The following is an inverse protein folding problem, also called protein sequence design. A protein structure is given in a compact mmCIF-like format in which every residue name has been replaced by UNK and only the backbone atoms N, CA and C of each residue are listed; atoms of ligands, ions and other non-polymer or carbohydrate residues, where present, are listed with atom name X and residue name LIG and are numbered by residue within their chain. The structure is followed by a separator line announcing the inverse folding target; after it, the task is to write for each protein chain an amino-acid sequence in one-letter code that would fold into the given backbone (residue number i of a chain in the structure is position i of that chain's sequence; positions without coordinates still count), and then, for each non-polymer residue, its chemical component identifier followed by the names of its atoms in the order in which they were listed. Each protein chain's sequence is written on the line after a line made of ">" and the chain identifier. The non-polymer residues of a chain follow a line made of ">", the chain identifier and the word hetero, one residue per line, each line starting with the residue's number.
data_IF_802441719038
#
_entry.id   IF_802441719038
#
_cell.length_a   1.000
_cell.length_b   1.000
_cell.length_c   1.000
_cell.angle_alpha   90.00
_cell.angle_beta   90.00
_cell.angle_gamma   90.00
#
_symmetry.space_group_name_H-M   'P 1'
#
loop_
_entity.id
_entity.type
_entity.pdbx_description
1 polymer ?
#
# COMPACT_ATOMS: atom_id res chain seq x y z
N UNK A 1 54.86 -3.97 -18.08
CA UNK A 1 53.47 -2.92 -18.69
C UNK A 1 52.60 -3.56 -17.81
N UNK A 2 51.45 -2.86 -17.53
CA UNK A 2 50.38 -3.64 -16.20
C UNK A 2 49.26 -3.71 -17.65
N UNK A 3 48.84 -4.96 -17.72
CA UNK A 3 47.42 -4.79 -18.54
C UNK A 3 46.39 -3.99 -17.63
N UNK A 4 45.73 -3.20 -18.43
CA UNK A 4 44.66 -2.17 -18.30
C UNK A 4 43.74 -2.70 -17.57
N UNK A 5 42.83 -2.53 -16.57
CA UNK A 5 41.89 -2.81 -15.86
C UNK A 5 40.69 -3.47 -16.86
N UNK A 6 40.48 -4.49 -16.81
CA UNK A 6 38.95 -4.97 -17.31
C UNK A 6 37.81 -4.65 -16.70
N UNK A 7 36.94 -4.28 -17.33
CA UNK A 7 35.69 -3.54 -17.10
C UNK A 7 34.77 -4.36 -17.50
N UNK A 8 33.76 -4.59 -16.54
CA UNK A 8 32.41 -5.46 -16.74
C UNK A 8 30.89 -4.59 -16.80
N UNK A 9 29.93 -4.47 -16.65
CA UNK A 9 28.64 -4.74 -16.87
C UNK A 9 27.70 -5.88 -15.91
N UNK A 10 26.87 -4.97 -14.66
CA UNK A 10 26.52 -5.52 -13.91
C UNK A 10 25.14 -5.08 -14.07
N UNK A 11 23.90 -6.11 -14.14
CA UNK A 11 23.00 -4.97 -14.41
C UNK A 11 21.46 -6.42 -13.70
N UNK A 12 20.37 -6.30 -13.26
CA UNK A 12 19.42 -7.35 -13.13
C UNK A 12 18.70 -6.29 -12.80
N UNK A 13 17.09 -7.18 -12.13
CA UNK A 13 16.16 -6.66 -11.21
C UNK A 13 15.91 -6.64 -9.62
N UNK A 14 15.48 -5.68 -8.74
CA UNK A 14 15.14 -5.63 -7.51
C UNK A 14 13.67 -6.21 -7.62
N UNK A 15 13.77 -7.66 -6.58
CA UNK A 15 12.15 -7.29 -6.41
C UNK A 15 11.44 -8.03 -4.86
N UNK A 16 10.32 -7.60 -4.80
CA UNK A 16 9.99 -8.16 -3.26
C UNK A 16 9.95 -9.64 -3.21
N UNK A 17 10.96 -10.14 -2.06
CA UNK A 17 11.31 -11.41 -1.86
C UNK A 17 9.82 -12.80 -1.92
N UNK A 18 8.93 -12.21 -1.03
CA UNK A 18 7.77 -12.83 -1.03
C UNK A 18 6.86 -13.38 -2.37
N UNK A 19 6.91 -11.97 -2.64
CA UNK A 19 5.63 -11.53 -4.07
C UNK A 19 6.07 -11.71 -5.53
N UNK A 20 7.70 -11.82 -5.53
CA UNK A 20 8.14 -11.23 -6.63
C UNK A 20 7.89 -10.05 -7.42
N UNK A 21 7.41 -8.89 -7.15
CA UNK A 21 6.85 -7.97 -7.46
C UNK A 21 8.30 -6.94 -7.56
N UNK A 22 8.39 -6.25 -8.56
CA UNK A 22 9.43 -5.25 -8.97
C UNK A 22 9.38 -4.24 -7.62
N UNK A 23 10.79 -3.87 -7.49
CA UNK A 23 10.90 -2.22 -6.17
C UNK A 23 11.41 -1.30 -7.20
N UNK A 24 10.62 -0.14 -7.55
CA UNK A 24 11.35 0.93 -7.91
C UNK A 24 12.38 1.73 -7.04
N UNK A 25 13.11 2.70 -7.50
CA UNK A 25 13.90 3.63 -6.50
C UNK A 25 14.92 2.83 -5.75
N UNK A 26 15.00 1.58 -6.12
CA UNK A 26 16.05 1.10 -4.96
C UNK A 26 17.62 1.29 -5.61
N UNK A 27 18.11 2.01 -4.36
CA UNK A 27 19.52 2.50 -4.68
C UNK A 27 20.30 1.64 -4.74
N UNK A 28 21.27 1.17 -5.18
CA UNK A 28 22.41 0.23 -5.26
C UNK A 28 23.61 0.95 -5.75
N UNK A 29 24.51 0.61 -4.49
CA UNK A 29 25.58 1.58 -4.62
C UNK A 29 27.15 0.30 -4.63
N UNK A 30 27.90 0.55 -5.55
CA UNK A 30 29.32 -0.19 -5.90
C UNK A 30 30.61 0.84 -5.58
N UNK A 31 31.37 0.49 -4.80
CA UNK A 31 31.86 2.04 -4.18
C UNK A 31 31.72 2.86 -4.55
N UNK A 32 32.05 4.23 -5.37
CA UNK A 32 31.35 5.21 -5.77
C UNK A 32 30.44 5.22 -6.72
N UNK A 33 30.26 4.51 -7.60
CA UNK A 33 29.09 4.12 -8.33
C UNK A 33 27.85 4.06 -7.49
N UNK A 34 26.42 4.95 -7.80
CA UNK A 34 25.35 4.34 -7.29
C UNK A 34 24.33 5.05 -8.24
N UNK A 35 23.48 3.68 -8.57
CA UNK A 35 21.87 3.36 -9.26
C UNK A 35 21.06 3.52 -8.27
N UNK A 36 20.05 4.00 -9.14
CA UNK A 36 18.57 3.57 -9.12
C UNK A 36 17.76 2.79 -9.77
N UNK A 37 17.11 1.73 -9.18
CA UNK A 37 16.04 0.88 -10.09
C UNK A 37 14.85 2.01 -10.55
N UNK A 38 14.36 1.65 -12.08
CA UNK A 38 13.49 2.17 -12.62
C UNK A 38 11.82 1.19 -12.11
N UNK A 39 11.13 2.16 -12.75
CA UNK A 39 10.10 1.18 -12.78
C UNK A 39 9.64 0.15 -12.07
N UNK A 40 10.47 -0.81 -13.42
CA UNK A 40 10.51 -2.34 -13.65
C UNK A 40 11.39 -2.74 -12.51
N UNK A 41 11.48 -2.24 -11.66
CA UNK A 41 13.00 -2.70 -10.74
C UNK A 41 14.37 -2.92 -10.97
N UNK A 42 14.41 -2.06 -12.32
CA UNK A 42 16.02 -2.74 -13.23
C UNK A 42 17.17 -1.83 -13.33
N UNK A 43 17.82 -2.20 -13.01
CA UNK A 43 19.08 -1.36 -12.45
C UNK A 43 20.04 -1.91 -13.41
N UNK A 44 21.31 -0.81 -13.96
CA UNK A 44 22.69 -1.22 -14.69
C UNK A 44 24.09 -0.62 -14.41
N UNK A 45 24.41 -1.33 -13.57
CA UNK A 45 26.19 -0.69 -13.61
C UNK A 45 26.93 -1.53 -14.56
N UNK A 46 27.75 -0.15 -14.77
CA UNK A 46 28.73 0.05 -15.82
C UNK A 46 29.89 -0.11 -15.70
N UNK A 47 31.18 0.03 -16.18
CA UNK A 47 32.48 -0.08 -15.96
C UNK A 47 32.89 -0.18 -14.57
N UNK A 48 32.66 -1.63 -14.13
CA UNK A 48 32.70 -2.52 -12.87
C UNK A 48 34.37 -2.87 -13.07
N UNK A 49 35.44 -2.66 -12.30
CA UNK A 49 36.46 -3.65 -12.20
C UNK A 49 36.36 -4.98 -12.09
N UNK A 50 37.03 -5.93 -13.23
CA UNK A 50 37.25 -7.27 -12.55
C UNK A 50 37.58 -7.29 -11.49
N UNK A 51 37.33 -8.75 -10.73
CA UNK A 51 37.29 -8.61 -9.41
C UNK A 51 36.69 -10.00 -8.55
N UNK A 52 37.23 -10.38 -7.70
CA UNK A 52 36.53 -11.71 -7.04
C UNK A 52 35.72 -10.74 -5.48
N UNK A 53 35.25 -11.20 -4.77
CA UNK A 53 34.41 -10.63 -3.63
C UNK A 53 34.47 -8.99 -3.52
N UNK A 54 33.69 -8.69 -4.54
CA UNK A 54 32.90 -7.43 -4.97
C UNK A 54 31.91 -6.94 -3.99
N UNK A 55 31.17 -6.15 -3.34
CA UNK A 55 30.26 -5.93 -2.56
C UNK A 55 29.39 -4.66 -3.80
N UNK A 56 27.95 -5.03 -3.42
CA UNK A 56 26.85 -4.27 -3.53
C UNK A 56 25.95 -3.93 -2.36
N UNK A 57 26.17 -2.67 -2.32
CA UNK A 57 25.06 -2.49 -0.94
C UNK A 57 23.70 -1.69 -1.83
N UNK A 58 22.53 -2.61 -1.36
CA UNK A 58 21.57 -2.15 -1.73
C UNK A 58 20.14 -1.50 -0.46
N UNK A 59 19.72 -0.61 -0.54
CA UNK A 59 19.03 0.03 -0.13
C UNK A 59 17.32 0.65 -0.53
N UNK A 60 16.55 0.21 -0.14
CA UNK A 60 15.26 0.81 -0.44
C UNK A 60 14.40 1.20 0.69
N UNK A 61 13.27 1.83 0.51
CA UNK A 61 12.98 2.15 2.02
C UNK A 61 11.59 1.39 2.18
N UNK A 62 11.63 1.08 3.55
CA UNK A 62 10.50 -0.23 4.15
C UNK A 62 11.16 -2.11 3.65
N UNK A 63 12.77 -1.27 3.31
CA UNK A 63 13.17 -2.97 3.03
C UNK A 63 14.40 -3.20 3.83
N UNK A 64 14.54 -4.39 4.49
CA UNK A 64 16.05 -4.59 4.95
C UNK A 64 17.26 -4.04 4.48
N UNK A 65 18.32 -3.27 4.49
CA UNK A 65 19.51 -3.11 3.84
C UNK A 65 20.26 -4.08 3.28
N UNK A 66 20.52 -4.63 2.47
CA UNK A 66 21.58 -5.97 1.76
C UNK A 66 22.58 -5.41 1.41
N UNK A 67 23.94 -6.15 2.04
CA UNK A 67 25.30 -6.17 1.15
C UNK A 67 25.06 -7.59 0.38
N UNK A 68 25.20 -7.68 -0.43
CA UNK A 68 25.72 -8.77 -1.75
C UNK A 68 27.02 -8.66 -1.95
N UNK A 69 27.31 -9.83 -1.94
CA UNK A 69 29.27 -10.25 -2.53
C UNK A 69 28.66 -11.33 -4.07
N UNK A 70 29.48 -10.29 -4.74
CA UNK A 70 29.61 -11.09 -6.35
C UNK A 70 31.14 -11.24 -6.53
N UNK A 71 31.47 -11.49 -7.88
CA UNK A 71 32.61 -12.16 -8.68
C UNK A 71 32.43 -11.60 -10.23
N UNK A 72 33.55 -10.64 -10.99
CA UNK A 72 33.28 -9.90 -11.79
C UNK A 72 34.34 -10.52 -12.87
N UNK A 73 34.53 -11.92 -13.48
CA UNK A 73 35.14 -12.37 -14.44
C UNK A 73 34.88 -12.26 -15.95
N UNK A 74 33.54 -11.44 -16.14
CA UNK A 74 33.12 -11.81 -17.77
C UNK A 74 32.61 -10.00 -18.01
N UNK A 75 32.51 -10.04 -19.41
CA UNK A 75 32.37 -8.56 -20.01
C UNK A 75 30.90 -7.97 -19.50
N UNK A 76 29.82 -9.07 -18.87
CA UNK A 76 28.44 -9.06 -18.89
C UNK A 76 28.10 -9.93 -17.62
N UNK A 77 27.56 -9.36 -16.09
CA UNK A 77 26.89 -10.42 -15.35
C UNK A 77 25.45 -9.80 -15.34
N UNK A 78 24.69 -11.39 -14.85
CA UNK A 78 22.94 -10.61 -14.82
C UNK A 78 23.14 -10.64 -13.44
N UNK A 79 22.42 -10.36 -12.32
CA UNK A 79 22.61 -9.83 -11.05
C UNK A 79 21.08 -9.99 -10.43
N UNK A 80 20.05 -10.52 -10.65
CA UNK A 80 18.63 -10.23 -9.46
C UNK A 80 19.04 -10.11 -8.12
N UNK A 81 17.90 -9.40 -7.56
CA UNK A 81 18.09 -9.11 -6.25
C UNK A 81 16.82 -8.92 -5.04
N UNK A 82 16.88 -10.04 -4.02
CA UNK A 82 15.78 -10.28 -3.88
C UNK A 82 15.41 -9.40 -2.29
N UNK A 83 14.81 -8.56 -1.83
CA UNK A 83 14.70 -7.90 -1.07
C UNK A 83 13.65 -8.65 0.03
N UNK A 84 14.14 -8.23 1.31
CA UNK A 84 13.02 -8.45 2.36
C UNK A 84 12.53 -7.40 3.07
N UNK A 85 10.82 -7.20 3.52
CA UNK A 85 10.44 -6.43 3.80
C UNK A 85 10.84 -5.69 5.13
N UNK A 86 11.30 -4.64 5.99
CA UNK A 86 11.14 -4.32 7.01
C UNK A 86 9.49 -4.05 8.14
N UNK A 87 8.87 -4.38 7.40
CA UNK A 87 7.60 -3.84 7.79
C UNK A 87 7.02 -5.35 7.52
N UNK A 88 5.50 -4.97 8.38
CA UNK A 88 4.60 -6.25 8.35
C UNK A 88 3.42 -5.58 8.07
N UNK A 89 3.50 -5.31 6.27
CA UNK A 89 1.99 -5.04 5.85
C UNK A 89 0.83 -5.71 6.21
N UNK A 90 1.10 -6.79 6.57
CA UNK A 90 -0.64 -7.18 7.11
C UNK A 90 -1.40 -6.57 8.44
N UNK A 91 -0.32 -6.61 8.93
CA UNK A 91 -0.32 -6.35 10.67
C UNK A 91 -0.43 -4.97 10.23
N UNK A 92 -0.07 -4.32 9.65
CA UNK A 92 -0.12 -2.24 9.48
C UNK A 92 -1.42 -1.78 8.63
N UNK A 93 -1.91 -2.98 7.54
CA UNK A 93 -3.27 -2.66 7.02
C UNK A 93 -4.64 -3.03 8.03
N UNK A 94 -4.23 -4.03 8.79
CA UNK A 94 -4.95 -4.39 10.04
C UNK A 94 -5.37 -3.02 11.12
N UNK A 95 -3.86 -2.77 11.17
CA UNK A 95 -3.96 -1.41 12.30
C UNK A 95 -4.78 -0.51 11.00
N UNK A 96 -4.71 -0.19 10.21
CA UNK A 96 -5.19 1.41 9.52
C UNK A 96 -6.69 1.25 9.89
N UNK A 97 -7.69 -0.06 9.69
CA UNK A 97 -8.87 -0.77 9.85
C UNK A 97 -9.44 -0.46 11.00
N UNK A 98 -8.62 -0.71 12.30
CA UNK A 98 -8.92 -0.61 13.22
C UNK A 98 -8.77 0.83 13.30
N UNK A 99 -7.80 1.51 13.31
CA UNK A 99 -7.87 3.23 13.78
C UNK A 99 -8.95 3.67 12.99
N UNK A 100 -9.48 3.47 11.89
CA UNK A 100 -10.77 4.05 10.65
C UNK A 100 -11.81 3.74 11.60
N UNK A 101 -12.14 2.33 11.99
CA UNK A 101 -13.24 1.98 12.79
C UNK A 101 -13.14 2.63 14.13
N UNK A 102 -12.15 2.92 15.06
CA UNK A 102 -12.14 3.55 16.27
C UNK A 102 -12.54 4.97 16.01
N UNK A 103 -11.91 5.72 14.98
CA UNK A 103 -12.16 7.34 14.87
C UNK A 103 -13.95 7.43 14.42
N UNK A 104 -14.98 6.25 13.48
CA UNK A 104 -15.81 6.38 13.13
C UNK A 104 -16.78 6.38 14.50
N UNK A 105 -16.30 5.17 14.84
CA UNK A 105 -16.78 5.36 16.69
C UNK A 105 -17.26 6.68 16.85
N UNK A 106 -16.04 7.32 17.27
CA UNK A 106 -15.68 8.24 18.01
C UNK A 106 -16.30 9.43 17.68
N UNK A 107 -17.39 9.40 16.58
CA UNK A 107 -17.62 10.77 15.25
C UNK A 107 -17.18 11.59 15.76
N UNK A 108 -15.96 12.25 16.15
CA UNK A 108 -16.19 13.54 16.46
C UNK A 108 -14.73 13.66 15.50
N UNK A 109 -13.50 13.31 15.25
CA UNK A 109 -12.62 13.63 14.81
C UNK A 109 -12.62 13.80 13.13
N UNK A 110 -13.39 14.22 12.27
CA UNK A 110 -13.27 14.41 10.85
C UNK A 110 -12.29 14.41 10.20
N UNK A 111 -11.08 15.13 10.67
CA UNK A 111 -10.15 15.40 10.36
C UNK A 111 -9.39 14.57 10.23
N UNK A 112 -9.03 13.79 11.08
CA UNK A 112 -8.49 12.22 11.51
C UNK A 112 -9.06 11.35 10.59
N UNK A 113 -10.27 11.14 10.16
CA UNK A 113 -10.85 10.65 9.22
C UNK A 113 -10.09 10.48 7.48
N UNK A 114 -10.62 11.86 7.24
CA UNK A 114 -9.61 12.35 6.18
C UNK A 114 -8.51 11.84 5.57
N UNK A 115 -7.37 12.02 6.58
CA UNK A 115 -6.14 11.31 6.75
C UNK A 115 -6.15 10.26 6.50
N UNK A 116 -7.20 8.95 6.68
CA UNK A 116 -7.11 8.05 6.13
C UNK A 116 -7.26 7.33 4.54
N UNK A 117 -7.50 8.48 4.08
CA UNK A 117 -7.92 8.35 2.26
C UNK A 117 -6.52 9.35 1.64
N UNK A 118 -5.95 9.03 0.85
CA UNK A 118 -4.98 9.44 -0.32
C UNK A 118 -5.87 10.40 -0.59
N UNK A 119 -5.08 11.44 -1.54
CA UNK A 119 -5.57 12.83 -1.93
C UNK A 119 -5.82 12.28 -3.57
N UNK A 120 -5.61 10.96 -4.21
CA UNK A 120 -6.16 10.19 -5.46
C UNK A 120 -7.28 9.44 -5.05
N UNK A 121 -7.40 10.08 -3.32
CA UNK A 121 -8.78 8.78 -3.70
C UNK A 121 -10.12 8.67 -4.21
N UNK A 122 -10.44 7.56 -4.82
CA UNK A 122 -11.94 7.19 -5.65
C UNK A 122 -12.60 6.15 -5.91
N UNK A 123 -13.85 5.88 -5.40
CA UNK A 123 -14.62 4.48 -5.93
C UNK A 123 -14.27 4.42 -7.16
N UNK A 124 -14.96 2.86 -7.76
CA UNK A 124 -15.07 2.50 -8.73
C UNK A 124 -16.53 3.02 -9.35
N UNK A 125 -16.79 3.08 -10.77
CA UNK A 125 -17.41 3.82 -11.19
C UNK A 125 -18.81 2.45 -12.01
N UNK A 126 -18.51 1.53 -11.23
CA UNK A 126 -19.10 0.02 -11.29
C UNK A 126 -20.75 0.66 -10.16
N UNK A 127 -22.14 -0.28 -11.15
CA UNK A 127 -23.31 0.27 -10.51
C UNK A 127 -23.35 -0.10 -9.04
N UNK A 128 -23.08 -1.58 -8.65
CA UNK A 128 -22.98 -1.47 -7.20
C UNK A 128 -22.40 -0.43 -6.44
N UNK A 129 -21.01 0.13 -6.53
CA UNK A 129 -20.21 1.25 -5.69
C UNK A 129 -21.21 2.78 -6.16
N UNK A 130 -21.56 2.55 -6.92
CA UNK A 130 -22.71 3.96 -7.45
C UNK A 130 -23.58 3.82 -6.26
N UNK A 131 -24.49 2.55 -6.35
CA UNK A 131 -25.58 2.87 -5.67
C UNK A 131 -24.99 2.97 -3.94
N UNK A 132 -24.17 2.57 -3.81
CA UNK A 132 -23.47 2.46 -2.24
C UNK A 132 -23.28 4.06 -2.09
N UNK A 133 -22.32 4.90 -3.13
CA UNK A 133 -22.24 6.04 -2.57
C UNK A 133 -23.59 6.44 -2.77
N UNK A 134 -24.72 6.75 -3.53
CA UNK A 134 -25.71 6.90 -3.43
C UNK A 134 -26.63 6.96 -1.89
N UNK A 135 -26.13 5.57 -1.32
CA UNK A 135 -26.91 5.75 0.00
C UNK A 135 -26.04 6.97 0.63
N UNK A 136 -25.23 7.37 0.71
CA UNK A 136 -24.27 8.49 1.79
C UNK A 136 -23.52 8.05 2.58
N UNK A 137 -23.30 6.44 3.08
CA UNK A 137 -22.67 6.39 3.61
C UNK A 137 -20.61 6.41 3.29
N UNK A 138 -21.15 5.94 1.80
CA UNK A 138 -19.29 5.93 1.49
C UNK A 138 -19.15 7.15 0.24
N UNK A 139 -18.27 7.54 0.31
CA UNK A 139 -17.86 9.31 0.21
C UNK A 139 -16.88 8.47 -0.98
N UNK A 140 -17.43 9.57 -2.41
CA UNK A 140 -17.22 9.12 -3.83
C UNK A 140 -15.73 9.03 -3.99
N UNK A 141 -15.39 10.44 -3.79
CA UNK A 141 -13.69 10.98 -4.09
C UNK A 141 -13.21 11.37 -2.52
N UNK A 142 -11.90 11.88 -2.85
CA UNK A 142 -11.37 12.41 -1.46
C UNK A 142 -12.05 13.71 -1.02
N UNK A 143 -12.65 14.98 -2.08
CA UNK A 143 -13.48 15.76 -1.82
C UNK A 143 -14.49 15.57 -0.95
N UNK A 144 -15.17 14.46 -1.21
CA UNK A 144 -16.31 14.34 -0.55
C UNK A 144 -16.52 13.15 0.63
N UNK A 145 -15.32 12.86 0.67
CA UNK A 145 -14.55 12.22 2.76
C UNK A 145 -14.85 13.05 3.41
N UNK A 146 -14.92 14.52 3.95
CA UNK A 146 -15.22 15.36 4.64
C UNK A 146 -16.93 15.62 5.35
N UNK A 147 -17.56 15.95 3.98
CA UNK A 147 -18.62 16.10 3.89
C UNK A 147 -19.75 14.68 4.23
N UNK A 148 -19.24 14.00 3.71
CA UNK A 148 -20.01 12.43 3.99
C UNK A 148 -20.07 12.45 5.48
N UNK A 149 -18.92 12.07 6.04
CA UNK A 149 -18.61 11.64 7.72
C UNK A 149 -19.40 12.97 8.32
N UNK A 150 -19.20 14.33 8.13
CA UNK A 150 -19.94 15.54 8.91
C UNK A 150 -21.61 14.91 9.07
N UNK A 151 -21.88 14.69 7.08
CA UNK A 151 -23.70 14.27 7.43
C UNK A 151 -23.63 13.04 8.46
N UNK A 152 -22.84 12.08 8.31
CA UNK A 152 -23.37 10.70 9.17
C UNK A 152 -23.46 11.43 11.13
N UNK A 153 -22.49 12.10 11.07
CA UNK A 153 -22.68 12.12 12.34
C UNK A 153 -23.14 13.52 12.91
N UNK A 154 -24.04 13.97 11.80
CA UNK A 154 -25.22 15.03 12.13
C UNK A 154 -26.61 13.89 12.31
N UNK A 155 -27.18 12.81 11.47
CA UNK A 155 -27.18 12.68 11.27
C UNK A 155 -28.01 10.82 12.42
N UNK A 156 -26.96 10.51 12.70
CA UNK A 156 -27.15 9.19 14.03
C UNK A 156 -26.35 9.48 15.02
N UNK A 157 -26.98 9.41 16.17
CA UNK A 157 -26.59 9.17 17.16
C UNK A 157 -24.89 8.07 17.81
N UNK A 158 -24.99 7.24 16.92
CA UNK A 158 -24.40 5.96 16.67
C UNK A 158 -23.50 5.67 15.48
N UNK A 159 -22.85 5.51 15.34
CA UNK A 159 -22.20 4.55 13.96
C UNK A 159 -20.65 4.01 14.16
N UNK A 160 -21.04 2.40 13.85
CA UNK A 160 -19.52 1.32 14.22
C UNK A 160 -19.52 1.26 12.42
N UNK A 161 -18.32 0.87 11.97
CA UNK A 161 -17.67 0.38 11.34
C UNK A 161 -17.06 -1.18 11.84
N UNK A 162 -17.40 -2.07 11.22
CA UNK A 162 -16.89 -3.09 11.85
C UNK A 162 -16.49 -4.11 10.68
N UNK A 163 -14.76 -4.44 10.82
CA UNK A 163 -14.55 -4.69 9.36
C UNK A 163 -14.22 -6.62 9.81
N UNK A 164 -14.57 -7.31 8.92
CA UNK A 164 -14.55 -9.07 9.05
C UNK A 164 -14.31 -9.69 7.58
N UNK A 165 -13.68 -11.03 7.96
CA UNK A 165 -13.10 -11.49 6.36
C UNK A 165 -12.03 -11.05 5.78
N UNK A 166 -11.40 -10.19 6.21
CA UNK A 166 -10.21 -9.34 5.59
C UNK A 166 -9.40 -10.27 5.17
N UNK A 167 -9.33 -9.90 3.50
CA UNK A 167 -7.76 -11.05 2.97
C UNK A 167 -7.47 -9.79 1.90
N UNK A 168 -5.62 -9.42 2.86
CA UNK A 168 -5.17 -8.63 2.19
C UNK A 168 -3.82 -9.42 0.92
N UNK A 169 -3.69 -8.67 0.15
CA UNK A 169 -3.21 -9.22 -0.87
C UNK A 169 -1.95 -8.19 -1.01
N UNK A 170 -0.70 -8.13 -0.52
CA UNK A 170 0.83 -7.25 -0.50
C UNK A 170 1.17 -7.96 -1.95
N UNK A 171 1.46 -6.19 -2.60
CA UNK A 171 2.26 -6.05 -3.66
C UNK A 171 3.83 -6.23 -3.46
N UNK A 172 4.00 -5.18 -2.38
CA UNK A 172 5.39 -4.48 -2.08
C UNK A 172 5.02 -4.00 -1.17
N UNK A 173 6.49 -3.98 -0.40
CA UNK A 173 6.47 -2.84 0.59
C UNK A 173 5.31 -1.77 1.72
N UNK A 174 4.88 -0.75 0.46
CA UNK A 174 4.26 0.12 0.28
C UNK A 174 2.84 0.05 -0.21
N UNK A 175 2.39 -1.23 -0.66
CA UNK A 175 0.86 -1.14 -1.85
C UNK A 175 0.60 -2.22 -1.32
N UNK A 176 -0.88 -2.61 -1.08
CA UNK A 176 -1.45 -3.77 -0.77
C UNK A 176 -3.09 -3.47 -1.05
N UNK A 177 -3.60 -4.30 -1.53
CA UNK A 177 -5.10 -4.55 -1.54
C UNK A 177 -6.10 -5.44 -0.35
N UNK A 178 -6.98 -5.07 0.34
CA UNK A 178 -7.71 -6.33 1.12
C UNK A 178 -9.39 -6.28 0.38
N UNK A 179 -9.25 -7.41 0.47
CA UNK A 179 -11.11 -7.34 0.50
C UNK A 179 -11.48 -8.17 1.59
N UNK A 180 -12.34 -7.85 1.74
CA UNK A 180 -12.97 -7.71 3.31
C UNK A 180 -14.86 -7.49 2.86
N UNK A 181 -15.34 -7.85 4.24
CA UNK A 181 -16.67 -7.51 4.56
C UNK A 181 -16.68 -6.21 5.42
N UNK A 182 -17.29 -5.16 5.52
CA UNK A 182 -17.81 -4.62 6.15
C UNK A 182 -19.45 -4.25 6.75
N UNK A 183 -19.53 -4.17 7.75
CA UNK A 183 -21.27 -4.20 8.28
C UNK A 183 -20.79 -2.70 9.16
N UNK A 184 -21.69 -1.65 8.63
CA UNK A 184 -21.68 -0.10 8.91
C UNK A 184 -23.53 -0.67 9.72
N UNK A 185 -23.32 -0.17 10.96
CA UNK A 185 -24.30 -0.20 12.10
C UNK A 185 -24.51 1.10 12.36
N UNK A 186 -25.43 1.73 12.67
CA UNK A 186 -25.89 2.90 12.49
C UNK A 186 -27.08 2.88 13.72
N UNK A 187 -27.68 3.86 14.55
CA UNK A 187 -28.31 3.86 15.59
C UNK A 187 -28.91 5.64 15.24
N UNK A 188 -30.08 5.65 15.45
CA UNK A 188 -31.17 7.20 15.62
C UNK A 188 -32.09 7.04 16.62
N UNK A 189 -32.08 8.55 17.07
CA UNK A 189 -33.56 8.68 17.91
C UNK A 189 -33.59 7.97 19.30
N UNK A 190 -34.11 8.48 19.93
CA UNK A 190 -34.90 7.99 21.05
C UNK A 190 -35.27 6.48 21.32
N UNK A 191 -35.25 6.00 20.33
CA UNK A 191 -35.93 4.42 20.12
C UNK A 191 -35.09 3.73 19.62
N UNK A 192 -33.43 4.67 19.14
CA UNK A 192 -32.68 3.50 18.72
C UNK A 192 -33.50 3.00 17.39
N UNK A 193 -33.72 3.15 16.23
CA UNK A 193 -33.53 2.73 15.39
C UNK A 193 -32.30 2.06 14.64
N UNK A 194 -32.17 0.47 15.03
CA UNK A 194 -30.94 0.57 14.51
C UNK A 194 -30.82 0.13 13.07
N UNK A 195 -30.11 0.41 11.89
CA UNK A 195 -30.04 -0.22 10.57
C UNK A 195 -28.38 -0.42 10.56
N UNK A 196 -28.43 -1.79 10.18
CA UNK A 196 -27.19 -2.51 9.36
C UNK A 196 -27.13 -2.48 8.13
N UNK A 197 -26.08 -2.21 7.59
CA UNK A 197 -25.60 -1.85 6.14
C UNK A 197 -24.40 -3.52 5.90
N UNK A 198 -24.32 -4.28 5.03
CA UNK A 198 -23.56 -5.12 5.29
C UNK A 198 -22.77 -5.22 3.48
N UNK A 199 -21.59 -4.91 3.48
CA UNK A 199 -21.23 -4.36 2.17
C UNK A 199 -19.67 -5.44 1.65
N UNK A 200 -19.89 -6.09 1.09
CA UNK A 200 -18.23 -6.87 0.22
C UNK A 200 -17.67 -5.56 -0.56
N UNK A 201 -16.42 -5.53 0.03
CA UNK A 201 -15.51 -4.30 -0.87
C UNK A 201 -14.15 -5.16 -1.03
N UNK A 202 -13.59 -4.20 -2.35
CA UNK A 202 -12.12 -4.10 -2.15
C UNK A 202 -11.35 -2.88 -1.97
N UNK A 203 -10.50 -2.30 -0.84
CA UNK A 203 -10.15 -1.56 -0.80
C UNK A 203 -8.83 -1.57 -1.17
N UNK A 204 -8.04 -0.65 -1.70
CA UNK A 204 -6.91 -0.95 -2.39
C UNK A 204 -5.95 0.43 -1.62
N UNK A 205 -4.86 -0.38 -0.53
CA UNK A 205 -3.70 0.56 0.00
C UNK A 205 -2.80 1.46 -0.32
N UNK A 206 -2.08 2.29 -0.57
CA UNK A 206 -0.71 3.15 -0.69
C UNK A 206 -0.07 3.94 0.40
N UNK A 207 1.17 3.31 1.01
CA UNK A 207 2.03 3.58 1.77
C UNK A 207 2.82 5.27 1.67
N UNK A 208 2.36 6.50 1.93
CA UNK A 208 3.14 7.78 1.65
C UNK A 208 3.81 8.13 2.81
N UNK A 209 4.93 8.49 2.84
CA UNK A 209 5.38 9.19 4.15
C UNK A 209 5.59 8.41 5.53
N UNK A 210 5.32 6.58 5.52
CA UNK A 210 5.13 6.40 6.37
C UNK A 210 3.68 5.83 7.27
N UNK A 211 2.71 6.68 6.50
CA UNK A 211 1.07 6.46 6.50
C UNK A 211 0.52 5.56 5.40
N UNK A 212 -0.34 4.54 5.90
CA UNK A 212 -1.60 4.05 4.86
C UNK A 212 -2.52 4.71 4.96
N UNK A 213 -3.09 4.54 3.83
CA UNK A 213 -4.26 5.52 3.17
C UNK A 213 -4.70 4.78 2.44
N UNK A 214 -6.40 4.63 2.24
CA UNK A 214 -7.14 4.05 1.14
C UNK A 214 -6.58 5.07 -0.39
N UNK A 215 -6.79 4.15 -1.09
CA UNK A 215 -6.64 5.10 -2.32
C UNK A 215 -7.98 4.53 -3.62
N UNK A 216 -8.17 3.54 -3.52
CA UNK A 216 -8.93 2.91 -4.13
C UNK A 216 -10.32 1.80 -3.48
N UNK A 217 -11.77 1.95 -3.67
CA UNK A 217 -12.52 1.49 -3.10
C UNK A 217 -13.82 1.11 -4.08
N UNK A 218 -13.66 -0.28 -4.23
CA UNK A 218 -15.00 -0.66 -4.97
C UNK A 218 -16.03 -2.01 -4.42
N UNK A 219 -16.94 -1.83 -4.22
CA UNK A 219 -18.40 -2.75 -3.63
C UNK A 219 -18.61 -4.01 -4.94
N UNK A 220 -18.87 -4.84 -4.19
CA UNK A 220 -18.97 -6.23 -4.38
C UNK A 220 -20.41 -6.75 -4.62
N UNK A 221 -20.84 -6.30 -3.34
CA UNK A 221 -22.44 -6.24 -2.71
C UNK A 221 -22.81 -5.50 -1.76
N UNK A 222 -23.91 -5.11 -1.55
CA UNK A 222 -24.54 -4.30 -0.73
C UNK A 222 -25.90 -4.87 -0.03
N UNK A 223 -26.31 -5.28 0.86
CA UNK A 223 -27.21 -5.55 1.81
C UNK A 223 -27.33 -4.37 2.62
N UNK A 224 -29.30 -4.52 2.85
CA UNK A 224 -29.30 -3.15 3.97
C UNK A 224 -30.80 -3.85 4.48
N UNK A 225 -30.09 -4.35 5.69
CA UNK A 225 -31.06 -4.21 6.76
C UNK A 225 -31.64 -3.38 7.74
N UNK A 226 -33.14 -3.44 7.39
CA UNK A 226 -33.85 -2.06 7.82
C UNK A 226 -34.83 -2.19 9.66
#
# INVERSE_FOLDING_TARGET
>A
MDKPPSFGIVSGAVSDQQTEYPIPETTITHLDQTVTTDELGRYVLRQIPYGKNLLLFIQSIDYQSLELKFDLDQDYLPLNISLIRANDVEQEVNDYLTSLSNLVAGMKEVDKIESHFALGYLVSDDVVTQFGVGTGVIPADFAEVRPTFKKLFEVYDRLLFQFHDVKIQVDYARQASAVLSLDVISERGRRRKRQEIQVKAKIDFQKENGVWQAYFLRLFEVNINL
#
